data_IF_730845672143
#
_entry.id   IF_730845672143
#
_cell.length_a   1.000
_cell.length_b   1.000
_cell.length_c   1.000
_cell.angle_alpha   90.00
_cell.angle_beta   90.00
_cell.angle_gamma   90.00
#
_symmetry.space_group_name_H-M   'P 1'
#
loop_
_entity.id
_entity.type
_entity.pdbx_description
1 polymer ?
#
# COMPACT_ATOMS: atom_id res chain seq x y z
N UNK A 1 5.45 3.79 13.96
CA UNK A 1 5.24 3.89 12.35
C UNK A 1 3.66 3.30 12.29
N UNK A 2 2.92 3.57 12.35
CA UNK A 2 1.30 3.02 12.00
C UNK A 2 1.32 1.76 11.16
N UNK A 3 1.09 0.83 11.38
CA UNK A 3 1.48 -0.16 10.38
C UNK A 3 0.33 0.15 9.75
N UNK A 4 0.61 0.66 8.26
CA UNK A 4 -0.85 0.87 7.36
C UNK A 4 -1.16 -0.47 6.83
N UNK A 5 -1.84 -1.00 6.65
CA UNK A 5 -2.45 -2.25 6.62
C UNK A 5 -3.00 -2.75 5.55
N UNK A 6 -2.01 -3.79 4.81
CA UNK A 6 -1.97 -4.23 3.42
C UNK A 6 -3.38 -4.31 3.29
N UNK A 7 -3.74 -5.19 3.79
CA UNK A 7 -5.55 -5.10 3.64
C UNK A 7 -6.15 -4.03 3.14
N UNK A 8 -5.79 -2.66 4.14
CA UNK A 8 -6.28 -1.20 3.89
C UNK A 8 -5.64 -0.55 2.67
N UNK A 9 -4.34 -0.74 2.37
CA UNK A 9 -4.09 -0.32 1.30
C UNK A 9 -4.53 -1.07 -0.12
N UNK A 10 -5.09 -2.46 -0.29
CA UNK A 10 -5.53 -3.25 -1.26
C UNK A 10 -7.07 -2.25 -1.20
N UNK A 11 -8.06 -2.34 -0.45
CA UNK A 11 -9.39 -1.78 -0.53
C UNK A 11 -9.17 -0.82 -0.66
N UNK A 12 -8.10 0.37 -0.68
CA UNK A 12 -8.34 1.71 -1.21
C UNK A 12 -7.73 2.15 -2.21
N UNK A 13 -7.46 1.05 -3.05
CA UNK A 13 -6.67 0.85 -4.59
C UNK A 13 -8.54 0.86 -5.29
N UNK A 14 -9.66 0.70 -4.96
CA UNK A 14 -11.00 0.58 -5.23
C UNK A 14 -11.50 2.01 -4.87
N UNK A 15 -10.72 2.58 -4.73
CA UNK A 15 -11.29 4.18 -4.52
C UNK A 15 -11.31 5.10 -5.78
N UNK A 16 -12.26 5.87 -5.93
CA UNK A 16 -12.32 6.87 -7.06
C UNK A 16 -11.82 7.94 -6.84
N UNK A 17 -10.97 8.24 -5.41
CA UNK A 17 -10.06 9.11 -4.94
C UNK A 17 -8.56 9.17 -5.53
N UNK A 18 -8.12 9.49 -6.61
CA UNK A 18 -6.90 9.68 -6.99
C UNK A 18 -6.25 9.48 -6.50
N UNK A 19 -5.93 10.64 -5.42
CA UNK A 19 -5.03 10.58 -3.92
C UNK A 19 -4.69 9.36 -3.00
N UNK A 20 -6.03 9.06 -2.91
CA UNK A 20 -6.26 8.06 -2.47
C UNK A 20 -5.70 6.41 -2.75
N UNK A 21 -5.83 6.42 -4.24
CA UNK A 21 -5.37 5.32 -4.85
C UNK A 21 -3.43 5.60 -4.96
N UNK A 22 -3.40 6.47 -5.76
CA UNK A 22 -1.62 7.10 -5.14
C UNK A 22 -0.98 6.24 -4.31
N UNK A 23 -1.51 7.05 -2.75
CA UNK A 23 -1.08 6.39 -1.24
C UNK A 23 -1.06 5.06 -1.52
N UNK A 24 -2.10 4.24 -1.86
CA UNK A 24 -2.44 3.21 -1.64
C UNK A 24 -0.86 2.42 -2.46
N UNK A 25 -0.99 2.68 -3.80
CA UNK A 25 0.20 2.28 -4.49
C UNK A 25 1.08 1.88 -3.98
N UNK A 26 2.02 3.56 -3.64
CA UNK A 26 2.84 3.71 -2.38
C UNK A 26 3.04 2.24 -1.71
N UNK A 27 2.12 2.14 -0.57
CA UNK A 27 2.12 1.25 0.47
C UNK A 27 2.29 0.03 -0.06
N UNK A 28 1.48 0.02 -1.32
CA UNK A 28 1.72 -1.71 -1.29
C UNK A 28 3.14 -1.75 -2.30
N UNK A 29 3.94 -1.08 -3.15
CA UNK A 29 5.32 -1.51 -3.85
C UNK A 29 6.44 -1.11 -2.10
N UNK A 30 5.87 -0.77 -1.69
CA UNK A 30 7.13 -0.66 0.10
C UNK A 30 6.78 -1.56 0.22
N UNK A 31 5.76 -2.61 0.87
CA UNK A 31 5.62 -3.81 1.06
C UNK A 31 6.18 -5.10 0.02
N UNK A 32 6.16 -4.92 -0.71
CA UNK A 32 6.54 -5.56 -2.06
C UNK A 32 8.12 -5.28 -1.92
N UNK A 33 8.83 -4.51 -1.48
CA UNK A 33 10.43 -4.12 -1.36
C UNK A 33 10.45 -4.43 -0.10
N UNK A 34 9.94 -4.41 0.44
CA UNK A 34 10.01 -5.10 2.38
C UNK A 34 10.56 -6.63 1.99
N UNK A 35 9.61 -7.18 1.37
CA UNK A 35 9.38 -8.44 1.22
C UNK A 35 10.59 -9.22 1.10
N UNK A 36 11.03 -8.12 -0.63
CA UNK A 36 12.67 -8.73 -1.24
C UNK A 36 13.47 -8.37 -0.33
N UNK A 37 13.43 -7.48 0.43
CA UNK A 37 14.78 -7.05 0.98
C UNK A 37 14.40 -8.29 2.50
N UNK A 38 13.72 -9.21 2.84
CA UNK A 38 13.88 -9.94 4.12
C UNK A 38 13.79 -11.56 3.31
N UNK A 39 14.09 -11.61 2.20
CA UNK A 39 14.64 -12.61 1.48
C UNK A 39 15.71 -12.92 1.60
#
# INVERSE_FOLDING_TARGET
>A
MEKTDLASARRRMKSPNIKTRKRALKILHEAKRKQQKNR
#
